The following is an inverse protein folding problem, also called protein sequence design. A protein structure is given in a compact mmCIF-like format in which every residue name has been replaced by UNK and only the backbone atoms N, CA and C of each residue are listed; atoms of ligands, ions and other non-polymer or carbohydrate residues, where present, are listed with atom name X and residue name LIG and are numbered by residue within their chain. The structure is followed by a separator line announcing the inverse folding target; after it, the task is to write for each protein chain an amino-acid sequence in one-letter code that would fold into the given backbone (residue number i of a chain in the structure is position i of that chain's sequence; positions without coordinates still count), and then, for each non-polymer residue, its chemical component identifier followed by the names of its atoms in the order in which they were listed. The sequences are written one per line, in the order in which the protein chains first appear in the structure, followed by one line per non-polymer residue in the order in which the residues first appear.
data_IF_900332126823
#
_entry.id   IF_900332126823
#
_cell.length_a   1.000
_cell.length_b   1.000
_cell.length_c   1.000
_cell.angle_alpha   90.00
_cell.angle_beta   90.00
_cell.angle_gamma   90.00
#
_symmetry.space_group_name_H-M   'P 1'
#
loop_
_entity.id
_entity.type
_entity.pdbx_description
1 polymer ?
#
# COMPACT_ATOMS: atom_id res chain seq x y z
N UNK A 1 -17.35 1.50 1.38
CA UNK A 1 -17.68 1.39 0.19
C UNK A 1 -18.68 0.86 -0.20
N UNK A 2 -19.59 1.28 -1.52
CA UNK A 2 -20.98 0.11 -1.63
C UNK A 2 -20.73 -1.36 -2.30
N UNK A 3 -21.46 -2.09 -1.52
CA UNK A 3 -21.22 -3.33 -2.00
C UNK A 3 -21.40 -3.70 -3.62
N UNK A 4 -22.06 -2.74 -4.48
CA UNK A 4 -22.47 -2.90 -6.02
C UNK A 4 -20.81 -1.93 -6.68
N UNK A 5 -20.18 -1.20 -6.00
CA UNK A 5 -19.04 -0.92 -6.52
C UNK A 5 -17.88 -1.73 -6.04
N UNK A 6 -17.85 -2.58 -5.20
CA UNK A 6 -16.76 -3.62 -5.19
C UNK A 6 -17.19 -4.90 -5.92
N UNK A 7 -18.31 -4.86 -6.55
CA UNK A 7 -18.90 -6.05 -7.05
C UNK A 7 -18.74 -5.50 -8.81
N UNK A 8 -18.34 -5.00 -9.00
CA UNK A 8 -17.99 -3.95 -10.28
C UNK A 8 -16.78 -3.91 -10.23
N UNK A 9 -15.70 -3.53 -9.14
CA UNK A 9 -14.24 -3.50 -9.18
C UNK A 9 -14.04 -5.34 -9.80
N UNK A 10 -14.47 -6.24 -8.73
CA UNK A 10 -14.51 -7.46 -8.84
C UNK A 10 -14.35 -7.94 -10.49
N UNK A 11 -15.76 -7.13 -10.99
CA UNK A 11 -15.96 -7.46 -12.69
C UNK A 11 -14.81 -7.16 -13.50
N UNK A 12 -14.34 -5.74 -13.08
CA UNK A 12 -13.03 -4.98 -14.10
C UNK A 12 -12.17 -5.72 -13.70
N UNK A 13 -11.37 -6.32 -12.23
CA UNK A 13 -10.37 -6.95 -11.94
C UNK A 13 -10.33 -8.53 -12.49
N UNK A 14 -11.52 -9.11 -12.99
CA UNK A 14 -11.20 -10.15 -13.83
C UNK A 14 -11.06 -9.92 -15.18
N UNK A 15 -11.49 -8.90 -15.86
CA UNK A 15 -10.96 -8.33 -17.43
C UNK A 15 -9.73 -7.74 -17.17
N UNK A 16 -8.73 -7.25 -16.65
CA UNK A 16 -7.37 -6.54 -16.44
C UNK A 16 -6.58 -7.79 -15.94
N UNK A 17 -5.12 -7.25 -16.21
CA UNK A 17 -4.13 -8.06 -15.80
C UNK A 17 -4.23 -9.36 -14.63
N UNK A 18 -5.11 -9.13 -13.70
CA UNK A 18 -5.35 -9.81 -13.17
C UNK A 18 -5.59 -11.37 -13.76
N UNK A 19 -6.59 -11.18 -14.85
CA UNK A 19 -6.86 -12.89 -15.57
C UNK A 19 -5.37 -13.36 -15.71
N UNK A 20 -4.60 -13.05 -16.48
CA UNK A 20 -3.44 -13.66 -16.79
C UNK A 20 -2.70 -14.20 -15.61
N UNK A 21 -3.21 -13.75 -14.43
CA UNK A 21 -2.49 -14.64 -13.45
C UNK A 21 -3.56 -15.51 -12.51
N UNK A 22 -4.41 -14.97 -12.97
CA UNK A 22 -5.28 -16.11 -11.59
C UNK A 22 -5.87 -17.44 -12.63
N UNK A 23 -6.03 -16.76 -14.37
CA UNK A 23 -6.43 -17.59 -15.17
C UNK A 23 -5.40 -18.31 -15.47
N UNK A 24 -4.27 -18.22 -15.59
CA UNK A 24 -3.11 -18.73 -16.11
C UNK A 24 -2.87 -19.92 -14.88
N UNK A 25 -3.02 -19.86 -13.11
CA UNK A 25 -3.17 -20.77 -12.71
C UNK A 25 -4.13 -21.77 -12.89
N UNK A 26 -5.79 -21.06 -12.84
CA UNK A 26 -6.86 -21.90 -13.23
C UNK A 26 -6.68 -23.15 -14.12
N UNK A 27 -5.84 -22.44 -14.98
CA UNK A 27 -5.74 -23.26 -16.44
C UNK A 27 -4.49 -24.45 -16.18
N UNK A 28 -3.48 -24.46 -15.42
CA UNK A 28 -2.47 -24.52 -14.92
C UNK A 28 -3.05 -25.60 -14.52
N UNK A 29 -3.52 -25.87 -13.30
CA UNK A 29 -4.53 -26.50 -12.36
C UNK A 29 -5.67 -27.76 -13.07
N UNK A 30 -6.48 -27.05 -13.95
CA UNK A 30 -7.35 -27.60 -14.88
C UNK A 30 -6.69 -28.28 -15.66
N UNK A 31 -5.54 -28.57 -16.23
CA UNK A 31 -4.56 -28.69 -17.25
C UNK A 31 -3.73 -30.33 -16.71
N UNK A 32 -3.55 -30.10 -15.42
CA UNK A 32 -2.60 -31.10 -14.39
C UNK A 32 -3.67 -32.31 -14.18
N UNK A 33 -5.46 -31.58 -13.50
CA UNK A 33 -6.14 -32.81 -13.01
C UNK A 33 -6.64 -33.46 -14.69
N UNK A 34 -6.95 -32.96 -16.04
CA UNK A 34 -7.52 -33.14 -16.88
C UNK A 34 -6.04 -34.53 -17.39
N UNK A 35 -5.24 -34.05 -17.39
CA UNK A 35 -3.62 -34.72 -17.70
C UNK A 35 -3.83 -36.52 -16.74
N UNK A 36 -4.09 -36.55 -15.50
CA UNK A 36 -4.34 -37.04 -14.31
C UNK A 36 -5.41 -38.15 -14.60
N UNK A 37 -6.40 -37.56 -15.40
CA UNK A 37 -7.69 -38.04 -15.39
C UNK A 37 -8.04 -38.08 -16.76
N UNK A 38 -7.58 -39.17 -17.91
CA UNK A 38 -7.66 -39.07 -19.14
C UNK A 38 -9.07 -39.44 -19.69
N UNK A 39 -9.79 -40.20 -18.92
CA UNK A 39 -10.81 -40.40 -19.59
C UNK A 39 -12.12 -39.80 -18.80
N UNK A 40 -11.98 -38.53 -18.53
CA UNK A 40 -12.96 -37.23 -18.60
C UNK A 40 -13.74 -37.13 -19.56
N UNK A 41 -15.18 -37.04 -19.72
CA UNK A 41 -15.47 -36.62 -20.84
C UNK A 41 -16.26 -35.35 -20.30
N UNK A 42 -16.63 -34.34 -21.42
CA UNK A 42 -17.25 -32.77 -21.29
C UNK A 42 -17.75 -32.17 -19.73
N UNK A 43 -18.32 -32.32 -19.25
CA UNK A 43 -18.93 -31.15 -17.47
C UNK A 43 -17.61 -32.13 -16.26
N UNK A 44 -17.10 -32.74 -17.10
CA UNK A 44 -16.34 -33.41 -15.58
C UNK A 44 -14.93 -32.80 -15.66
N UNK A 45 -14.45 -32.47 -17.04
CA UNK A 45 -13.27 -31.28 -17.08
C UNK A 45 -13.75 -30.17 -16.50
N UNK A 46 -14.64 -29.81 -16.17
CA UNK A 46 -14.90 -28.76 -16.02
C UNK A 46 -14.77 -28.49 -14.30
N UNK A 47 -15.27 -29.67 -13.63
CA UNK A 47 -15.00 -29.69 -12.25
C UNK A 47 -13.91 -28.74 -11.34
N UNK A 48 -12.79 -29.08 -12.08
CA UNK A 48 -11.50 -28.45 -11.08
C UNK A 48 -11.34 -26.78 -11.10
N UNK A 49 -12.06 -26.35 -12.31
CA UNK A 49 -12.91 -24.64 -12.63
C UNK A 49 -13.72 -24.60 -11.41
N UNK A 50 -14.45 -25.25 -11.47
CA UNK A 50 -15.84 -25.03 -9.87
C UNK A 50 -15.16 -25.02 -8.68
N UNK A 51 -14.47 -26.10 -8.32
CA UNK A 51 -14.07 -26.17 -7.20
C UNK A 51 -12.69 -25.17 -6.80
N UNK A 52 -12.31 -24.85 -7.91
CA UNK A 52 -10.73 -23.43 -7.63
C UNK A 52 -12.16 -22.19 -7.68
N UNK A 53 -12.91 -21.81 -8.16
CA UNK A 53 -13.57 -20.91 -8.21
C UNK A 53 -14.34 -20.82 -6.36
N UNK A 54 -15.17 -22.02 -6.10
CA UNK A 54 -15.27 -22.34 -4.72
C UNK A 54 -14.79 -21.56 -3.68
N UNK A 55 -13.19 -22.58 -3.55
CA UNK A 55 -12.15 -22.14 -2.82
C UNK A 55 -11.82 -20.99 -3.02
N UNK A 56 -11.89 -20.25 -3.89
CA UNK A 56 -11.66 -18.40 -4.04
C UNK A 56 -12.56 -18.05 -2.98
N UNK A 57 -13.99 -17.85 -3.43
CA UNK A 57 -15.07 -17.92 -2.93
C UNK A 57 -14.78 -17.46 -1.08
N UNK A 58 -14.84 -19.16 -0.93
CA UNK A 58 -14.90 -19.12 0.53
C UNK A 58 -13.44 -18.52 1.10
N UNK A 59 -12.36 -18.87 0.49
CA UNK A 59 -11.16 -18.72 1.25
C UNK A 59 -11.39 -16.88 1.29
N UNK A 60 -11.62 -16.19 0.15
CA UNK A 60 -12.18 -14.99 -0.03
C UNK A 60 -12.08 -14.26 1.49
N UNK A 61 -13.68 -15.10 1.69
CA UNK A 61 -14.59 -14.70 2.82
C UNK A 61 -14.09 -14.90 3.93
N UNK A 62 -13.11 -15.84 3.93
CA UNK A 62 -12.16 -16.28 5.62
C UNK A 62 -11.52 -15.66 5.70
N UNK A 63 -10.24 -15.22 4.44
CA UNK A 63 -9.63 -14.11 5.16
C UNK A 63 -9.44 -12.90 4.92
N UNK A 64 -10.58 -13.07 4.18
CA UNK A 64 -10.86 -11.12 4.18
C UNK A 64 -11.62 -11.05 6.00
N UNK A 65 -12.18 -12.03 6.19
CA UNK A 65 -12.55 -11.87 7.51
C UNK A 65 -12.02 -11.90 8.59
N UNK A 66 -10.40 -12.52 8.09
CA UNK A 66 -9.27 -12.69 9.27
C UNK A 66 -8.42 -11.29 9.24
N UNK A 67 -8.58 -10.90 8.07
CA UNK A 67 -7.48 -10.01 8.03
C UNK A 67 -8.08 -8.53 8.33
N UNK A 68 -10.04 -8.95 8.03
CA UNK A 68 -10.56 -7.52 8.61
C UNK A 68 -10.21 -7.23 10.56
N UNK A 69 -10.57 -8.67 11.12
CA UNK A 69 -10.26 -8.85 12.39
C UNK A 69 -8.93 -8.52 12.46
N UNK A 70 -7.91 -8.75 11.90
CA UNK A 70 -6.60 -8.76 12.47
C UNK A 70 -6.48 -6.74 12.14
N UNK A 71 -6.79 -6.67 11.55
CA UNK A 71 -6.93 -5.03 11.24
C UNK A 71 -7.09 -4.14 12.29
N UNK A 72 -7.58 -4.83 13.72
CA UNK A 72 -8.26 -4.00 14.89
C UNK A 72 -7.32 -4.01 15.56
N UNK A 73 -5.75 -4.84 15.52
CA UNK A 73 -4.46 -5.28 16.50
C UNK A 73 -3.52 -4.95 15.43
N UNK A 74 -3.75 -5.32 14.26
CA UNK A 74 -2.31 -4.97 13.30
C UNK A 74 -1.79 -3.70 12.97
N UNK A 75 -1.16 -2.98 13.18
CA UNK A 75 0.08 -2.01 12.65
C UNK A 75 1.45 -1.95 12.29
N UNK A 76 0.80 -2.73 10.87
CA UNK A 76 2.50 -2.76 9.99
C UNK A 76 3.13 -1.23 9.73
N UNK A 77 3.99 -1.23 10.12
CA UNK A 77 5.55 -0.20 9.91
C UNK A 77 5.21 -0.46 8.11
N UNK A 78 5.84 0.48 7.45
CA UNK A 78 6.23 0.35 5.81
C UNK A 78 7.40 -0.13 6.00
N UNK A 79 8.55 -0.49 6.61
CA UNK A 79 9.28 -1.21 6.37
C UNK A 79 8.71 -3.52 6.40
N UNK A 80 8.05 -3.38 7.83
CA UNK A 80 7.44 -5.10 7.54
C UNK A 80 6.57 -5.03 6.90
N UNK A 81 5.48 -4.13 5.85
CA UNK A 81 4.92 -3.90 4.82
C UNK A 81 6.06 -4.67 3.91
N UNK A 82 7.02 -3.80 3.70
CA UNK A 82 8.11 -3.88 2.20
C UNK A 82 8.57 -5.33 2.34
N UNK A 83 8.86 -6.18 3.82
CA UNK A 83 9.59 -7.45 3.96
C UNK A 83 8.60 -8.09 3.51
N UNK A 84 6.96 -8.03 3.99
CA UNK A 84 5.94 -9.32 3.54
C UNK A 84 5.55 -9.04 2.10
N UNK A 85 5.82 -7.78 1.45
CA UNK A 85 5.56 -7.61 -0.30
C UNK A 85 6.98 -8.48 -0.70
N UNK A 86 8.00 -8.49 0.05
CA UNK A 86 9.50 -8.99 -0.75
C UNK A 86 8.95 -11.08 -0.63
N UNK A 87 8.70 -11.00 0.44
CA UNK A 87 8.62 -12.86 0.97
C UNK A 87 7.31 -13.24 -0.55
N UNK A 88 6.17 -12.36 -0.14
CA UNK A 88 5.40 -13.45 -1.58
C UNK A 88 6.00 -12.71 -2.86
N UNK A 89 6.12 -11.77 -3.09
CA UNK A 89 6.76 -11.24 -4.68
C UNK A 89 7.78 -12.60 -4.87
N UNK A 90 9.15 -13.70 -3.77
CA UNK A 90 9.86 -14.29 -4.37
C UNK A 90 8.91 -15.72 -4.09
N UNK A 91 7.58 -15.81 -3.22
CA UNK A 91 7.00 -16.97 -3.81
C UNK A 91 6.58 -17.17 -5.39
N UNK A 92 5.59 -15.67 -5.68
CA UNK A 92 5.32 -15.97 -7.14
C UNK A 92 6.41 -15.89 -7.87
N UNK A 93 7.49 -15.28 -8.07
CA UNK A 93 8.55 -15.37 -8.64
C UNK A 93 8.70 -17.14 -8.90
N UNK A 94 9.20 -18.14 -8.31
CA UNK A 94 9.24 -19.01 -8.10
C UNK A 94 7.92 -20.01 -9.03
N UNK A 95 6.37 -19.14 -8.61
CA UNK A 95 5.28 -20.33 -9.59
C UNK A 95 5.43 -19.71 -10.80
N UNK A 96 5.96 -18.37 -11.54
CA UNK A 96 6.15 -17.96 -12.98
C UNK A 96 7.21 -18.84 -13.40
N UNK A 97 8.58 -18.76 -12.86
CA UNK A 97 9.53 -19.62 -13.40
C UNK A 97 9.18 -21.29 -13.68
N UNK A 98 8.21 -21.56 -12.46
CA UNK A 98 7.54 -23.08 -12.64
C UNK A 98 6.68 -23.14 -13.69
N UNK A 99 5.85 -22.15 -13.74
CA UNK A 99 4.67 -21.71 -15.39
C UNK A 99 5.58 -22.49 -16.79
N UNK A 100 6.85 -21.24 -16.81
CA UNK A 100 7.65 -21.05 -17.79
C UNK A 100 8.15 -22.36 -18.35
N UNK A 101 8.66 -23.42 -17.42
CA UNK A 101 9.14 -24.40 -17.93
C UNK A 101 10.70 -24.51 -18.56
N UNK A 102 11.19 -23.25 -17.78
CA UNK A 102 12.17 -22.34 -18.42
C UNK A 102 13.71 -23.16 -17.96
N UNK A 103 13.36 -24.17 -16.63
CA UNK A 103 15.11 -24.18 -16.03
C UNK A 103 14.07 -25.61 -15.49
N UNK A 104 14.63 -26.83 -15.92
CA UNK A 104 14.48 -28.29 -15.28
C UNK A 104 15.01 -28.04 -13.80
N UNK A 105 15.88 -27.53 -14.46
CA UNK A 105 17.32 -27.85 -12.96
C UNK A 105 16.96 -26.80 -11.40
N UNK A 106 15.97 -26.11 -11.88
CA UNK A 106 15.48 -25.26 -10.64
C UNK A 106 14.69 -25.92 -9.75
N UNK A 107 14.17 -26.96 -10.28
CA UNK A 107 13.11 -28.22 -9.72
C UNK A 107 14.18 -28.82 -8.47
N UNK A 108 15.87 -28.82 -8.34
CA UNK A 108 16.09 -29.34 -8.01
C UNK A 108 17.08 -27.94 -6.79
N UNK A 109 16.72 -26.78 -6.79
CA UNK A 109 17.37 -25.42 -6.05
C UNK A 109 15.78 -24.94 -5.60
N UNK A 110 14.36 -25.82 -5.73
CA UNK A 110 13.29 -25.50 -5.26
C UNK A 110 13.72 -25.92 -3.34
N UNK A 111 13.87 -25.24 -2.67
CA UNK A 111 13.89 -25.15 -1.05
C UNK A 111 12.63 -26.45 -0.79
N UNK A 112 13.84 -27.73 -0.76
CA UNK A 112 13.11 -28.77 0.02
C UNK A 112 12.41 -28.21 1.03
N UNK A 113 11.41 -28.43 0.56
CA UNK A 113 10.08 -27.99 2.03
C UNK A 113 10.52 -29.04 3.07
N UNK A 114 10.37 -28.54 4.53
CA UNK A 114 10.52 -29.30 5.25
C UNK A 114 9.89 -30.70 5.13
N UNK A 115 9.85 -31.99 5.43
CA UNK A 115 9.26 -33.23 5.08
C UNK A 115 8.02 -33.07 5.38
N UNK A 116 7.33 -32.57 6.43
CA UNK A 116 5.92 -32.11 6.69
C UNK A 116 5.34 -31.51 5.89
N UNK A 117 5.70 -30.42 5.55
CA UNK A 117 5.23 -29.48 4.36
C UNK A 117 5.37 -30.14 2.92
N UNK A 118 6.55 -30.71 2.52
CA UNK A 118 6.51 -31.44 1.34
C UNK A 118 5.61 -32.57 1.39
N UNK A 119 5.61 -33.76 2.49
CA UNK A 119 4.51 -34.24 2.34
C UNK A 119 2.58 -33.81 2.21
N UNK A 120 2.60 -32.61 3.23
CA UNK A 120 0.86 -32.34 3.12
C UNK A 120 0.59 -31.90 1.56
N UNK A 121 1.70 -30.90 1.35
CA UNK A 121 1.36 -30.35 -0.31
C UNK A 121 1.20 -31.75 -1.18
N UNK A 122 2.38 -32.65 -1.06
CA UNK A 122 2.41 -33.56 -2.27
C UNK A 122 1.44 -35.03 -1.76
N UNK A 123 0.90 -34.94 -0.57
CA UNK A 123 -0.45 -35.66 -0.14
C UNK A 123 -1.60 -34.90 -0.52
N UNK A 124 -1.95 -33.50 -0.74
CA UNK A 124 -2.98 -33.09 -1.78
C UNK A 124 -2.65 -32.91 -2.77
N UNK A 125 -1.39 -33.11 -3.50
CA UNK A 125 -1.54 -33.13 -4.90
C UNK A 125 -1.33 -34.31 -5.32
N UNK A 126 -1.40 -35.88 -4.53
CA UNK A 126 -1.12 -36.87 -5.29
C UNK A 126 -2.40 -37.94 -4.63
N UNK A 127 -2.75 -37.40 -4.07
CA UNK A 127 -4.02 -38.05 -2.51
C UNK A 127 -4.99 -37.77 -3.25
N UNK A 128 -5.12 -36.56 -3.33
CA UNK A 128 -7.28 -35.60 -3.37
C UNK A 128 -6.82 -34.95 -4.54
N UNK A 129 -7.01 -35.51 -5.48
CA UNK A 129 -7.31 -34.61 -6.80
C UNK A 129 -8.40 -33.21 -7.31
N UNK A 130 -9.21 -33.60 -5.49
CA UNK A 130 -10.41 -32.80 -6.36
C UNK A 130 -10.10 -31.35 -4.84
N UNK A 131 -9.16 -31.30 -3.76
CA UNK A 131 -8.78 -30.55 -3.11
C UNK A 131 -7.85 -29.42 -3.64
N UNK A 132 -6.65 -30.05 -4.55
CA UNK A 132 -6.00 -28.68 -4.55
C UNK A 132 -6.09 -27.71 -5.86
N UNK A 133 -7.54 -27.67 -6.44
CA UNK A 133 -7.80 -26.73 -6.87
C UNK A 133 -8.79 -25.61 -6.28
N UNK A 134 -9.06 -26.19 -5.00
CA UNK A 134 -9.62 -25.84 -4.00
C UNK A 134 -9.05 -24.70 -2.98
N UNK A 135 -7.83 -25.65 -2.52
CA UNK A 135 -7.28 -24.96 -1.66
C UNK A 135 -6.32 -23.87 -2.87
N UNK A 136 -5.66 -24.10 -3.72
CA UNK A 136 -5.17 -22.93 -4.99
C UNK A 136 -6.08 -22.06 -5.24
N UNK A 137 -7.43 -22.07 -5.04
CA UNK A 137 -8.57 -20.95 -5.48
C UNK A 137 -8.43 -20.12 -4.30
N UNK A 138 -8.09 -20.35 -2.75
CA UNK A 138 -8.78 -20.16 -1.82
C UNK A 138 -6.97 -19.41 -1.67
N UNK A 139 -6.08 -19.75 -2.04
CA UNK A 139 -4.71 -19.18 -1.38
C UNK A 139 -4.23 -18.20 -3.30
N UNK A 140 -5.30 -18.02 -4.01
CA UNK A 140 -5.35 -16.63 -4.90
C UNK A 140 -5.73 -14.87 -4.05
N UNK A 141 -6.20 -15.32 -3.05
CA UNK A 141 -6.16 -14.34 -1.80
C UNK A 141 -4.81 -13.47 -1.54
N UNK A 142 -3.63 -14.58 -1.73
CA UNK A 142 -2.49 -13.63 -1.53
C UNK A 142 -1.77 -13.37 -3.00
N UNK A 143 -2.05 -13.37 -3.86
CA UNK A 143 -1.96 -13.12 -5.34
C UNK A 143 -1.74 -11.42 -5.34
N UNK A 144 -0.70 -11.06 -5.29
CA UNK A 144 -0.75 -9.08 -5.04
C UNK A 144 -1.13 -8.78 -6.75
N UNK A 145 -2.61 -8.90 -7.05
CA UNK A 145 -3.28 -8.27 -7.91
C UNK A 145 -3.61 -6.67 -7.49
N UNK A 146 -3.28 -5.56 -8.00
CA UNK A 146 -3.45 -4.69 -8.04
C UNK A 146 -5.02 -4.34 -7.21
N UNK A 147 -6.05 -4.82 -7.59
CA UNK A 147 -7.48 -4.52 -7.23
C UNK A 147 -7.52 -5.25 -6.05
N UNK A 148 -7.14 -6.99 -5.98
CA UNK A 148 -7.02 -7.49 -4.46
C UNK A 148 -6.06 -7.02 -3.60
N UNK A 149 -5.20 -5.91 -3.61
CA UNK A 149 -4.58 -5.63 -2.49
C UNK A 149 -4.80 -4.50 -1.94
N UNK A 150 -5.58 -3.03 -3.14
CA UNK A 150 -6.57 -2.19 -2.77
C UNK A 150 -7.70 -2.36 -1.69
N UNK A 151 -8.27 -3.65 -2.05
CA UNK A 151 -9.16 -4.10 -1.35
C UNK A 151 -8.48 -4.93 0.03
N UNK A 152 -7.40 -5.62 0.40
CA UNK A 152 -6.74 -5.95 1.71
C UNK A 152 -6.88 -5.14 2.44
N UNK A 153 -6.15 -3.97 1.79
CA UNK A 153 -6.05 -2.60 2.67
C UNK A 153 -7.12 -2.10 3.07
N UNK A 154 -8.29 -2.05 2.29
CA UNK A 154 -9.36 -1.51 2.51
C UNK A 154 -9.67 -2.36 3.77
N UNK A 155 -10.03 -3.82 3.74
CA UNK A 155 -10.52 -4.47 4.73
C UNK A 155 -9.89 -4.65 5.86
N UNK A 156 -8.31 -4.45 5.51
CA UNK A 156 -7.40 -4.02 7.23
C UNK A 156 -7.97 -3.19 7.37
N UNK A 157 -7.52 -2.31 6.96
CA UNK A 157 -8.41 -0.69 7.32
C UNK A 157 -9.52 -0.60 8.29
N UNK A 158 -10.47 -1.40 7.64
CA UNK A 158 -11.93 -0.88 7.94
C UNK A 158 -11.79 -2.28 9.84
N UNK A 159 -11.18 -2.67 10.01
CA UNK A 159 -10.71 -3.37 11.54
C UNK A 159 -12.35 -3.96 11.70
N UNK A 160 -13.22 -4.26 10.89
CA UNK A 160 -13.86 -5.21 11.11
C UNK A 160 -14.32 -6.55 10.58
N UNK A 161 -14.32 -7.50 10.91
CA UNK A 161 -14.14 -8.73 10.34
C UNK A 161 -15.39 -9.07 9.31
N UNK A 162 -16.41 -8.40 9.63
CA UNK A 162 -17.98 -8.29 8.38
C UNK A 162 -17.60 -7.69 7.62
N UNK A 163 -17.17 -6.71 7.73
CA UNK A 163 -16.54 -6.17 6.28
C UNK A 163 -15.36 -5.93 5.67
N UNK A 164 -14.75 -7.26 6.42
CA UNK A 164 -13.54 -8.04 5.57
C UNK A 164 -14.47 -9.00 5.12
N UNK A 165 -15.08 -9.89 5.09
CA UNK A 165 -15.95 -10.62 5.11
C UNK A 165 -17.08 -10.50 3.90
N UNK A 166 -17.62 -9.57 3.96
CA UNK A 166 -18.87 -9.40 3.21
C UNK A 166 -17.71 -8.42 1.37
N UNK A 167 -16.71 -7.57 1.95
CA UNK A 167 -15.96 -6.85 1.04
C UNK A 167 -15.65 -8.03 0.20
N UNK A 168 -15.09 -9.25 0.76
CA UNK A 168 -14.05 -10.21 -0.44
C UNK A 168 -14.98 -11.17 -1.15
N UNK A 169 -16.07 -11.22 -0.17
CA UNK A 169 -17.37 -12.58 -0.92
C UNK A 169 -17.59 -11.40 -2.19
N UNK A 170 -17.90 -10.31 -1.65
CA UNK A 170 -18.84 -9.46 -2.97
C UNK A 170 -17.80 -9.62 -4.16
N UNK A 171 -16.80 -9.22 -4.11
CA UNK A 171 -15.32 -9.03 -5.21
C UNK A 171 -15.02 -10.47 -5.79
N UNK A 172 -15.25 -11.71 -4.93
CA UNK A 172 -14.37 -12.80 -5.65
C UNK A 172 -16.09 -13.39 -5.97
N UNK A 173 -17.14 -12.77 -6.36
CA UNK A 173 -18.45 -12.86 -6.83
C UNK A 173 -18.19 -12.22 -7.58
N UNK A 174 -17.86 -10.93 -8.18
CA UNK A 174 -17.93 -10.39 -8.89
C UNK A 174 -16.60 -10.77 -10.53
N UNK A 175 -15.30 -11.47 -9.75
CA UNK A 175 -14.30 -11.91 -10.47
C UNK A 175 -14.96 -13.38 -11.12
N UNK A 176 -15.96 -14.14 -10.75
CA UNK A 176 -16.69 -15.67 -10.60
C UNK A 176 -17.22 -15.47 -12.42
N UNK A 177 -18.31 -14.61 -13.04
CA UNK A 177 -18.52 -14.68 -14.47
C UNK A 177 -16.96 -14.90 -15.50
N UNK A 178 -16.39 -13.81 -15.04
CA UNK A 178 -15.12 -13.92 -15.96
C UNK A 178 -13.91 -15.19 -16.19
N UNK A 179 -13.82 -15.66 -14.79
CA UNK A 179 -13.24 -16.50 -14.24
C UNK A 179 -13.45 -18.08 -15.05
N UNK A 180 -15.13 -17.97 -14.91
CA UNK A 180 -15.79 -19.09 -15.37
C UNK A 180 -15.88 -19.17 -16.80
N UNK A 181 -16.01 -18.03 -17.54
CA UNK A 181 -16.10 -17.91 -19.23
C UNK A 181 -14.64 -18.03 -19.66
N UNK A 182 -13.84 -17.95 -19.01
CA UNK A 182 -12.44 -18.43 -19.59
C UNK A 182 -11.80 -19.77 -19.38
N UNK A 183 -12.93 -20.36 -18.02
CA UNK A 183 -12.55 -21.59 -17.60
C UNK A 183 -13.55 -22.92 -18.76
N UNK A 184 -14.86 -21.94 -19.33
CA UNK A 184 -15.36 -22.96 -20.04
C UNK A 184 -14.71 -22.89 -21.75
N UNK A 185 -14.17 -21.89 -21.83
CA UNK A 185 -13.25 -21.11 -23.59
C UNK A 185 -11.96 -22.04 -23.07
N UNK A 186 -11.75 -22.41 -21.74
CA UNK A 186 -10.52 -23.77 -22.07
C UNK A 186 -10.65 -25.12 -21.87
N UNK A 187 -11.63 -25.57 -21.38
CA UNK A 187 -12.53 -26.59 -21.78
C UNK A 187 -12.38 -27.07 -22.90
N UNK A 188 -12.58 -26.51 -23.80
CA UNK A 188 -13.02 -26.54 -25.34
C UNK A 188 -11.12 -26.37 -26.06
N UNK A 189 -10.75 -25.80 -25.42
CA UNK A 189 -9.54 -25.52 -26.61
C UNK A 189 -8.52 -26.46 -26.07
N UNK A 190 -7.45 -26.87 -27.58
CA UNK A 190 -6.64 -28.20 -27.27
C UNK A 190 -5.12 -27.24 -28.07
N UNK A 191 -4.63 -28.30 -27.33
CA UNK A 191 -3.18 -27.86 -27.74
C UNK A 191 -2.46 -26.66 -27.73
N UNK A 192 -1.86 -26.06 -28.38
CA UNK A 192 -1.03 -25.22 -28.87
C UNK A 192 -1.87 -23.67 -28.46
N UNK A 193 -2.89 -23.19 -28.08
CA UNK A 193 -3.21 -22.27 -27.67
C UNK A 193 -3.01 -22.28 -25.70
N UNK A 194 -3.53 -23.46 -25.17
CA UNK A 194 -2.78 -23.90 -24.18
C UNK A 194 -1.50 -23.38 -23.18
N UNK A 195 -1.00 -23.79 -24.77
CA UNK A 195 0.83 -24.25 -24.38
C UNK A 195 1.42 -22.68 -24.25
N UNK A 196 0.77 -21.57 -25.49
CA UNK A 196 1.02 -19.60 -25.69
C UNK A 196 0.87 -19.08 -24.46
N UNK A 197 -0.77 -19.47 -24.22
CA UNK A 197 -1.08 -18.78 -23.05
C UNK A 197 -0.55 -18.96 -21.32
N UNK A 198 -0.03 -20.37 -21.14
CA UNK A 198 0.69 -20.32 -19.84
C UNK A 198 1.67 -20.10 -19.89
N UNK A 199 2.56 -19.76 -21.13
CA UNK A 199 3.62 -19.42 -21.43
C UNK A 199 3.62 -18.13 -21.25
N UNK A 200 3.01 -17.48 -22.08
CA UNK A 200 2.63 -15.39 -21.63
C UNK A 200 2.27 -15.56 -19.79
N UNK A 201 1.25 -16.19 -19.73
CA UNK A 201 0.94 -15.91 -18.26
C UNK A 201 1.80 -15.75 -16.88
N UNK A 202 3.13 -17.39 -17.55
CA UNK A 202 4.24 -17.17 -17.11
C UNK A 202 5.14 -16.11 -16.89
N UNK A 203 5.43 -15.19 -18.20
CA UNK A 203 6.44 -13.99 -18.47
C UNK A 203 5.72 -13.25 -17.59
N UNK A 204 4.07 -13.03 -17.70
CA UNK A 204 3.39 -11.69 -16.80
C UNK A 204 3.98 -12.13 -15.68
N UNK A 205 3.91 -12.63 -14.86
CA UNK A 205 3.91 -13.27 -13.70
C UNK A 205 5.39 -13.02 -13.32
N UNK A 206 6.63 -13.53 -14.24
CA UNK A 206 7.81 -12.61 -13.26
C UNK A 206 7.50 -11.28 -13.51
N UNK A 207 7.50 -10.89 -14.83
CA UNK A 207 7.94 -9.85 -14.52
C UNK A 207 6.95 -8.67 -13.69
N UNK A 208 5.84 -9.26 -12.88
CA UNK A 208 4.68 -8.66 -12.16
C UNK A 208 5.87 -8.95 -10.81
N UNK A 209 5.81 -10.06 -11.06
CA UNK A 209 6.93 -10.46 -9.49
C UNK A 209 8.30 -9.53 -9.58
N UNK A 210 9.19 -9.39 -10.29
CA UNK A 210 10.53 -8.57 -10.01
C UNK A 210 9.89 -7.17 -9.89
N UNK A 211 8.92 -6.41 -10.21
CA UNK A 211 8.44 -5.26 -9.88
C UNK A 211 8.09 -5.27 -8.31
N UNK A 212 7.07 -6.35 -7.97
CA UNK A 212 6.89 -6.06 -6.92
C UNK A 212 8.03 -6.22 -6.00
N UNK A 213 9.08 -7.46 -6.01
CA UNK A 213 10.34 -7.39 -5.33
C UNK A 213 10.97 -5.82 -4.95
N UNK A 214 10.83 -4.89 -6.12
CA UNK A 214 11.66 -3.95 -6.02
C UNK A 214 10.39 -2.76 -5.05
N UNK A 215 9.40 -2.93 -5.55
CA UNK A 215 9.11 -1.99 -4.57
C UNK A 215 8.69 -2.20 -3.37
N UNK A 216 9.09 -3.75 -2.68
CA UNK A 216 9.26 -4.07 -1.18
C UNK A 216 10.67 -3.60 -0.77
N UNK A 217 11.33 -3.85 -1.72
CA UNK A 217 12.63 -3.69 -1.36
C UNK A 217 12.99 -1.58 -0.79
N UNK A 218 11.98 -1.17 -1.52
CA UNK A 218 11.82 0.42 -1.81
C UNK A 218 11.47 0.22 -0.09
N UNK A 219 10.14 0.07 0.53
CA UNK A 219 9.36 0.27 1.35
C UNK A 219 10.40 -0.09 2.70
N UNK A 220 11.20 -1.46 2.65
CA UNK A 220 12.30 -1.75 3.37
C UNK A 220 13.22 -0.55 3.79
N UNK A 221 13.33 0.36 2.65
CA UNK A 221 14.12 1.11 2.67
C UNK A 221 15.74 0.73 2.00
N UNK A 222 15.42 -0.10 1.08
CA UNK A 222 16.44 0.02 0.01
C UNK A 222 16.26 0.34 -1.45
N UNK A 223 16.87 1.13 -2.32
CA UNK A 223 16.90 1.58 -3.09
C UNK A 223 17.62 0.58 -4.32
N UNK A 224 16.89 -0.70 -4.64
CA UNK A 224 17.38 -1.18 -5.53
C UNK A 224 16.79 -0.90 -6.61
N UNK A 225 17.47 -1.31 -7.80
CA UNK A 225 17.11 -0.97 -8.99
C UNK A 225 17.15 -2.04 -9.76
N UNK A 226 16.24 -2.98 -10.06
CA UNK A 226 17.18 -4.06 -11.26
C UNK A 226 16.83 -3.70 -12.52
N UNK A 227 16.16 -2.92 -12.68
CA UNK A 227 16.82 -2.04 -14.24
C UNK A 227 18.01 -1.78 -14.52
N UNK A 228 18.83 -1.21 -13.85
CA UNK A 228 20.49 -1.08 -14.16
C UNK A 228 21.01 -2.11 -13.93
N UNK A 229 20.87 -3.00 -12.93
CA UNK A 229 21.61 -4.79 -13.33
C UNK A 229 21.36 -5.00 -15.15
N UNK A 230 20.15 -4.26 -15.80
CA UNK A 230 20.33 -5.29 -17.07
C UNK A 230 20.70 -4.18 -17.88
N UNK A 231 20.67 -3.05 -17.77
CA UNK A 231 21.20 -1.89 -18.48
C UNK A 231 22.35 -1.45 -18.50
N UNK A 232 22.88 -2.32 -17.63
CA UNK A 232 24.82 -1.51 -17.04
C UNK A 232 25.37 -1.75 -18.12
N UNK A 233 24.56 -2.09 -19.43
CA UNK A 233 25.51 -2.29 -20.90
C UNK A 233 25.05 -1.00 -21.83
N UNK A 234 24.10 -0.44 -21.11
CA UNK A 234 23.99 0.85 -22.12
C UNK A 234 23.96 2.21 -21.97
N UNK A 235 25.20 2.94 -21.88
CA UNK A 235 25.66 4.15 -22.35
C UNK A 235 25.24 5.13 -20.52
N UNK A 236 26.30 5.50 -20.19
CA UNK A 236 26.50 6.72 -19.14
C UNK A 236 26.01 7.96 -20.44
N UNK A 237 24.09 7.83 -19.84
CA UNK A 237 23.47 9.22 -20.97
C UNK A 237 23.50 9.94 -19.14
N UNK A 238 24.64 11.17 -19.46
CA UNK A 238 24.32 11.83 -17.67
C UNK A 238 23.16 12.35 -17.29
N UNK A 239 22.40 11.86 -16.29
CA UNK A 239 21.65 12.40 -15.69
C UNK A 239 22.37 14.03 -15.47
N UNK A 240 20.73 14.69 -16.12
CA UNK A 240 21.06 15.97 -15.57
C UNK A 240 20.86 16.61 -14.52
N UNK A 241 21.79 17.14 -14.16
CA UNK A 241 22.62 17.76 -13.24
C UNK A 241 21.43 17.60 -11.73
N UNK A 242 21.72 17.29 -10.84
CA UNK A 242 20.52 17.37 -9.68
C UNK A 242 20.81 19.12 -9.26
N UNK A 243 19.32 19.33 -9.16
CA UNK A 243 19.75 21.17 -8.79
C UNK A 243 20.09 21.15 -7.54
N UNK A 244 21.31 22.28 -7.73
CA UNK A 244 21.81 22.60 -6.37
C UNK A 244 21.32 23.20 -5.35
N UNK A 245 21.11 22.43 -4.44
CA UNK A 245 20.35 23.07 -3.69
C UNK A 245 20.93 24.08 -2.54
N UNK A 246 19.93 25.73 -2.69
CA UNK A 246 20.27 26.75 -2.23
C UNK A 246 20.17 26.96 -0.45
N UNK A 247 20.86 27.01 -0.21
CA UNK A 247 20.93 27.37 1.06
C UNK A 247 20.42 29.09 1.55
N UNK A 248 19.79 28.74 1.56
CA UNK A 248 19.07 30.03 2.35
C UNK A 248 18.91 30.01 3.93
N UNK A 249 19.92 31.39 4.63
CA UNK A 249 19.40 31.64 6.10
C UNK A 249 19.64 30.15 6.45
N UNK A 250 20.76 29.96 6.14
CA UNK A 250 21.58 28.48 6.66
C UNK A 250 20.73 27.18 6.60
N UNK A 251 19.49 27.13 6.14
CA UNK A 251 18.55 25.96 5.85
C UNK A 251 18.76 25.97 4.39
N UNK A 252 19.30 24.42 4.03
CA UNK A 252 18.94 23.78 2.19
C UNK A 252 16.80 24.01 2.01
N UNK A 253 16.40 24.94 1.32
CA UNK A 253 15.78 24.65 0.69
C UNK A 253 15.27 23.83 -0.44
N UNK A 254 14.47 22.98 -0.87
CA UNK A 254 14.64 21.54 -1.59
C UNK A 254 13.02 22.03 -2.23
N UNK A 255 12.86 22.15 -3.17
CA UNK A 255 11.05 21.95 -3.51
C UNK A 255 11.37 20.61 -4.56
N UNK A 256 9.96 20.13 -4.27
CA UNK A 256 8.79 19.25 -5.25
C UNK A 256 7.92 19.37 -5.83
N UNK A 257 7.13 19.03 -7.07
CA UNK A 257 6.28 18.60 -6.94
C UNK A 257 5.40 17.46 -7.25
N UNK A 258 4.31 17.10 -7.12
CA UNK A 258 3.86 15.62 -7.43
C UNK A 258 2.93 16.05 -8.30
N UNK A 259 3.10 15.23 -9.56
CA UNK A 259 1.62 15.27 -10.32
C UNK A 259 1.31 13.54 -10.46
N UNK A 260 -0.04 13.39 -10.59
CA UNK A 260 0.07 12.37 -10.39
C UNK A 260 0.29 11.06 -10.05
N UNK A 261 1.37 10.53 -10.42
CA UNK A 261 1.99 9.53 -9.97
C UNK A 261 3.53 9.54 -9.74
N UNK A 262 3.89 10.90 -10.36
CA UNK A 262 5.52 11.07 -10.68
C UNK A 262 5.96 12.58 -9.48
N UNK A 263 6.96 12.23 -8.57
CA UNK A 263 7.48 13.37 -8.17
C UNK A 263 8.71 14.11 -9.53
N UNK A 264 8.64 15.38 -8.96
CA UNK A 264 9.87 16.31 -10.13
C UNK A 264 9.93 17.79 -9.60
N UNK A 265 11.42 17.70 -9.03
CA UNK A 265 12.43 16.36 -9.21
C UNK A 265 12.41 15.75 -8.20
N UNK A 266 12.78 14.37 -8.68
CA UNK A 266 13.01 13.17 -7.78
C UNK A 266 14.24 13.00 -6.87
N UNK A 267 15.19 13.61 -7.18
CA UNK A 267 16.66 13.50 -6.68
C UNK A 267 17.05 14.80 -6.03
N UNK A 268 17.42 15.19 -4.76
CA UNK A 268 18.04 16.05 -4.01
C UNK A 268 19.52 16.20 -3.78
N UNK A 269 20.46 16.87 -3.86
CA UNK A 269 21.84 16.83 -3.05
C UNK A 269 21.41 17.54 -2.21
N UNK A 270 21.89 16.93 -0.75
CA UNK A 270 21.77 17.38 0.78
C UNK A 270 23.35 17.31 1.57
N UNK A 271 23.67 18.17 2.18
CA UNK A 271 24.68 18.28 2.88
C UNK A 271 24.54 18.02 4.35
N UNK A 272 25.51 17.36 4.98
CA UNK A 272 25.07 16.49 6.15
C UNK A 272 25.38 17.44 7.44
N UNK A 273 24.21 17.79 8.61
CA UNK A 273 24.54 18.35 9.52
C UNK A 273 23.11 20.24 9.19
N UNK A 274 23.27 20.20 8.19
CA UNK A 274 22.17 21.22 7.50
C UNK A 274 21.34 21.00 7.72
N UNK A 275 20.00 21.85 7.84
CA UNK A 275 18.43 21.41 7.83
C UNK A 275 18.41 21.70 6.94
N UNK A 276 17.21 20.97 6.45
CA UNK A 276 16.41 20.80 4.89
C UNK A 276 15.19 20.93 5.60
N UNK A 277 14.98 22.44 4.45
CA UNK A 277 13.31 22.13 4.12
C UNK A 277 12.71 22.00 2.83
N UNK A 278 11.78 20.70 3.01
CA UNK A 278 10.91 20.33 1.83
C UNK A 278 10.20 20.68 1.82
N UNK A 279 9.93 22.14 0.52
CA UNK A 279 8.74 22.23 0.20
C UNK A 279 8.11 21.19 -0.58
N UNK A 280 6.64 20.67 -0.96
CA UNK A 280 6.25 19.67 -1.61
C UNK A 280 4.69 20.42 -1.91
N UNK A 281 4.77 20.62 -3.01
CA UNK A 281 3.57 20.82 -4.11
C UNK A 281 2.69 19.51 -4.23
N UNK A 282 1.51 19.42 -3.67
CA UNK A 282 0.99 17.73 -3.68
C UNK A 282 -0.23 18.45 -4.39
N UNK A 283 -0.71 19.55 -4.70
CA UNK A 283 -1.62 19.62 -5.81
C UNK A 283 -2.57 19.00 -6.69
N UNK A 284 -1.81 17.79 -7.13
CA UNK A 284 -1.97 17.02 -8.55
C UNK A 284 -1.08 15.45 -7.61
N UNK A 285 -1.01 15.16 -6.27
CA UNK A 285 -1.49 14.51 -5.27
C UNK A 285 -2.69 13.36 -5.47
N UNK A 286 -2.90 12.10 -6.33
CA UNK A 286 -4.11 11.53 -5.82
C UNK A 286 -3.40 9.86 -5.04
N UNK A 287 -4.85 9.13 -4.58
CA UNK A 287 -4.57 7.81 -3.88
C UNK A 287 -3.58 7.85 -2.71
N UNK A 288 -2.85 6.86 -3.23
CA UNK A 288 -1.51 6.65 -2.19
C UNK A 288 -0.37 7.79 -2.39
N UNK A 289 -0.30 8.31 -3.02
CA UNK A 289 0.39 9.81 -3.71
C UNK A 289 0.53 11.21 -2.35
N UNK A 290 -0.69 10.95 -1.90
CA UNK A 290 -1.01 11.69 -0.73
C UNK A 290 -0.61 11.81 0.31
N UNK A 291 0.68 10.58 0.65
CA UNK A 291 1.76 10.47 1.34
C UNK A 291 2.53 10.33 1.45
N UNK A 292 3.68 11.39 1.93
CA UNK A 292 5.27 11.08 1.11
C UNK A 292 5.69 10.49 3.17
N UNK A 293 6.27 8.97 2.56
CA UNK A 293 7.34 8.38 3.49
C UNK A 293 8.34 8.32 3.48
N UNK A 294 8.99 8.76 4.69
CA UNK A 294 10.70 8.97 4.76
C UNK A 294 11.24 7.58 5.44
N UNK A 295 11.38 6.10 5.33
CA UNK A 295 11.46 5.41 6.36
C UNK A 295 12.64 5.52 6.96
N UNK A 296 13.79 6.12 6.51
CA UNK A 296 14.84 6.44 7.63
C UNK A 296 15.18 7.50 8.48
N UNK A 297 14.12 8.25 8.00
CA UNK A 297 13.91 9.60 8.97
C UNK A 297 12.33 9.50 10.06
N UNK A 298 11.98 8.09 9.65
CA UNK A 298 10.00 7.94 10.02
C UNK A 298 9.38 9.21 10.22
N UNK A 299 10.12 9.37 9.09
CA UNK A 299 8.31 10.88 8.46
C UNK A 299 7.41 10.09 8.11
N UNK A 300 6.33 10.25 7.91
CA UNK A 300 5.22 9.88 7.42
C UNK A 300 4.57 11.81 7.58
N UNK A 301 4.35 12.29 6.07
CA UNK A 301 3.61 13.31 6.17
C UNK A 301 2.56 13.20 4.49
N UNK A 302 1.20 14.10 5.17
CA UNK A 302 0.26 14.07 3.98
C UNK A 302 0.57 15.41 3.29
N UNK A 303 0.25 15.14 2.05
CA UNK A 303 0.04 16.39 0.99
C UNK A 303 -0.87 16.61 1.05
N UNK A 304 -1.37 18.45 1.26
CA UNK A 304 -2.26 18.70 1.22
C UNK A 304 -2.74 19.17 -0.12
N UNK A 305 -3.71 19.73 -0.84
CA UNK A 305 -3.71 20.82 -1.84
C UNK A 305 -2.66 22.17 -1.84
N UNK A 306 -1.76 22.75 -2.30
CA UNK A 306 -1.05 23.28 -1.60
C UNK A 306 0.57 23.00 -1.46
N UNK A 307 1.37 24.02 -1.29
CA UNK A 307 2.67 23.89 -0.23
C UNK A 307 2.82 22.86 0.91
N UNK A 308 2.93 21.72 0.96
CA UNK A 308 3.65 21.58 1.93
C UNK A 308 4.78 21.39 2.56
N UNK A 309 5.01 21.74 3.86
CA UNK A 309 6.94 21.83 4.19
C UNK A 309 6.82 20.77 5.40
N UNK A 310 8.30 20.22 5.09
CA UNK A 310 8.87 19.03 6.12
C UNK A 310 10.40 19.46 6.24
N UNK A 311 10.50 19.42 7.97
CA UNK A 311 11.86 20.00 8.02
C UNK A 311 12.62 18.74 8.66
N UNK A 312 13.56 18.40 8.25
CA UNK A 312 14.53 17.01 8.59
C UNK A 312 16.19 17.81 8.61
N UNK A 313 16.81 17.12 9.55
CA UNK A 313 18.64 17.26 9.89
C UNK A 313 19.14 16.11 9.01
N UNK A 314 19.92 15.86 8.10
CA UNK A 314 20.34 14.49 7.53
C UNK A 314 21.99 14.53 8.72
N UNK A 315 21.63 13.65 9.80
CA UNK A 315 23.11 13.23 10.85
C UNK A 315 23.87 12.35 9.94
N UNK A 316 23.79 11.55 8.88
CA UNK A 316 24.71 10.32 8.10
C UNK A 316 24.42 10.90 6.62
N UNK A 317 25.94 10.93 6.02
CA UNK A 317 26.10 10.66 4.58
C UNK A 317 25.51 9.63 4.10
N UNK A 318 24.92 9.12 2.95
CA UNK A 318 24.01 7.86 2.08
C UNK A 318 23.22 8.90 1.43
N UNK A 319 22.52 7.66 0.80
CA UNK A 319 21.00 8.00 0.14
C UNK A 319 20.14 7.99 1.65
N UNK A 320 18.90 8.68 1.42
CA UNK A 320 17.64 8.78 2.47
C UNK A 320 16.33 8.94 0.92
N UNK A 321 16.02 7.58 1.33
CA UNK A 321 15.27 6.85 0.32
C UNK A 321 13.76 7.70 0.44
N UNK A 322 12.76 8.46 0.03
CA UNK A 322 11.44 8.85 -0.19
C UNK A 322 10.75 8.02 -1.40
N UNK A 323 9.34 7.78 -0.92
CA UNK A 323 8.00 7.17 -1.69
C UNK A 323 6.81 7.55 -0.99
N UNK A 324 5.97 7.23 -1.77
CA UNK A 324 4.19 6.92 -1.41
C UNK A 324 4.44 6.28 -0.13
N UNK A 325 3.17 5.94 0.30
CA UNK A 325 2.45 4.77 1.58
C UNK A 325 2.66 3.32 0.85
N UNK A 326 2.55 3.43 -0.72
CA UNK A 326 2.44 2.28 -1.34
C UNK A 326 3.90 1.66 -2.08
N UNK A 327 4.96 2.81 -1.80
CA UNK A 327 6.43 2.85 -2.86
C UNK A 327 6.10 2.42 -4.41
N UNK A 328 5.04 3.19 -5.06
CA UNK A 328 5.29 3.33 -6.18
C UNK A 328 4.96 4.51 -7.04
N UNK A 329 5.36 5.32 -6.50
CA UNK A 329 5.39 6.15 -7.44
C UNK A 329 6.90 6.75 -7.84
N UNK A 330 7.10 7.81 -7.76
CA UNK A 330 8.72 7.95 -8.93
C UNK A 330 9.95 6.92 -8.58
N UNK A 331 10.56 6.59 -9.11
CA UNK A 331 11.55 5.38 -8.39
C UNK A 331 13.01 6.01 -8.82
N UNK A 332 13.42 5.80 -7.44
CA UNK A 332 14.69 5.84 -7.16
C UNK A 332 14.71 7.54 -6.39
N UNK A 333 13.66 7.76 -5.95
CA UNK A 333 13.44 9.13 -5.27
C UNK A 333 14.52 9.08 -4.10
N UNK A 334 14.67 10.05 -3.57
CA UNK A 334 15.51 10.23 -2.51
C UNK A 334 16.63 11.71 -2.57
N UNK A 335 17.24 12.09 -1.15
CA UNK A 335 17.93 12.32 -0.98
C UNK A 335 19.58 12.12 -0.99
N UNK A 336 20.52 12.15 -1.75
CA UNK A 336 22.20 12.36 -1.75
C UNK A 336 22.66 13.15 -0.62
N UNK A 337 23.01 12.41 0.50
CA UNK A 337 23.38 13.00 1.68
C UNK A 337 25.29 12.99 1.42
N UNK A 338 25.59 14.65 1.00
CA UNK A 338 26.98 14.26 1.39
C UNK A 338 27.83 14.87 2.50
N UNK A 339 29.14 14.53 2.72
CA UNK A 339 29.87 15.09 3.65
C UNK A 339 29.96 16.62 3.44
N UNK A 340 29.69 17.46 4.91
CA UNK A 340 29.97 18.76 4.80
C UNK A 340 31.18 19.07 5.09
N UNK A 341 31.85 19.02 3.71
CA UNK A 341 33.26 19.38 3.73
C UNK A 341 33.90 20.66 3.64
N UNK A 342 32.89 21.74 3.37
CA UNK A 342 32.96 23.34 3.39
C UNK A 342 32.74 24.15 5.03
N UNK A 343 32.39 23.14 5.52
CA UNK A 343 32.02 23.83 7.40
C UNK A 343 30.68 24.80 7.33
N UNK A 344 29.91 24.40 6.15
CA UNK A 344 28.24 24.92 6.47
C UNK A 344 28.16 24.70 7.46
N UNK A 345 27.71 25.99 8.66
CA UNK A 345 27.11 25.79 10.03
C UNK A 345 25.84 25.88 9.59
N UNK A 346 25.07 24.74 9.81
CA UNK A 346 23.59 24.96 9.66
C UNK A 346 23.04 25.89 10.95
N UNK A 347 21.96 26.69 10.45
CA UNK A 347 21.39 27.42 11.00
C UNK A 347 20.62 26.45 12.60
N UNK A 348 21.10 27.21 13.66
CA UNK A 348 20.76 26.37 14.78
C UNK A 348 18.78 26.28 14.61
N UNK A 349 17.96 25.42 14.38
CA UNK A 349 17.16 25.19 14.70
C UNK A 349 16.27 25.73 15.77
N UNK A 350 16.28 26.99 15.92
CA UNK A 350 14.91 27.42 16.65
C UNK A 350 13.31 26.88 16.22
N UNK A 351 13.03 26.31 16.99
CA UNK A 351 11.82 25.71 16.73
C UNK A 351 11.46 27.31 16.84
N UNK A 352 10.59 27.61 15.61
CA UNK A 352 9.47 29.18 15.15
C UNK A 352 8.65 28.34 15.42
N UNK A 353 8.53 27.81 16.13
CA UNK A 353 7.13 27.68 16.62
C UNK A 353 5.91 28.69 16.07
N UNK A 354 5.52 28.37 15.13
CA UNK A 354 4.01 29.83 15.03
C UNK A 354 3.43 29.53 15.82
N UNK A 355 3.30 29.97 16.69
CA UNK A 355 2.40 30.00 17.91
C UNK A 355 1.08 30.36 17.15
N UNK A 356 -0.08 29.97 17.36
CA UNK A 356 -1.21 31.04 17.19
C UNK A 356 -0.90 31.91 18.34
N UNK A 357 -1.05 33.16 17.45
CA UNK A 357 -1.10 34.14 18.79
C UNK A 357 -2.24 33.97 19.41
N UNK A 358 -1.23 33.65 21.37
CA UNK A 358 -1.98 33.61 22.58
C UNK A 358 -2.64 34.99 22.23
N UNK A 359 -3.95 34.96 22.56
CA UNK A 359 -4.81 36.25 22.18
C UNK A 359 -4.28 36.34 23.96
N UNK A 360 -3.72 38.07 23.56
CA UNK A 360 -3.62 38.75 25.43
C UNK A 360 -4.84 38.95 25.96
N UNK A 361 -4.73 38.54 27.27
CA UNK A 361 -5.50 38.81 28.18
C UNK A 361 -5.38 40.02 28.64
N UNK A 362 -4.24 40.97 28.51
CA UNK A 362 -4.52 42.34 28.84
C UNK A 362 -5.62 42.99 28.07
N UNK A 363 -5.39 43.14 26.93
CA UNK A 363 -5.83 43.50 25.42
C UNK A 363 -7.36 43.13 25.12
N UNK A 364 -7.60 41.67 25.00
CA UNK A 364 -9.18 41.11 25.21
C UNK A 364 -9.48 40.11 25.78
N UNK A 365 -11.01 40.26 26.06
CA UNK A 365 -11.86 38.34 26.23
C UNK A 365 -11.58 37.67 25.39
N UNK A 366 -10.26 36.96 25.48
CA UNK A 366 -10.36 36.01 24.71
C UNK A 366 -11.40 34.81 24.93
N UNK A 367 -11.92 34.51 23.87
CA UNK A 367 -12.58 33.40 23.38
C UNK A 367 -12.14 32.17 24.60
N UNK A 368 -12.75 31.08 25.56
CA UNK A 368 -12.45 30.00 25.61
C UNK A 368 -11.93 29.03 24.94
N UNK A 369 -10.89 28.51 24.85
CA UNK A 369 -10.55 27.09 23.81
C UNK A 369 -11.75 26.00 24.21
N UNK A 370 -11.89 25.76 23.09
CA UNK A 370 -13.12 24.82 23.06
C UNK A 370 -12.27 23.30 23.21
N UNK A 371 -11.87 22.71 23.92
CA UNK A 371 -10.93 21.14 24.13
C UNK A 371 -12.46 20.10 23.37
N UNK A 372 -12.24 19.67 22.56
CA UNK A 372 -12.58 18.20 22.33
C UNK A 372 -11.06 17.17 22.19
N UNK A 373 -12.59 15.82 22.34
CA UNK A 373 -11.76 14.69 22.67
C UNK A 373 -12.17 13.56 21.85
N UNK A 374 -11.43 12.87 21.27
CA UNK A 374 -11.70 11.68 20.38
C UNK A 374 -10.98 10.74 21.31
N UNK A 375 -11.21 9.59 21.86
CA UNK A 375 -11.19 7.92 21.94
C UNK A 375 -10.91 7.01 20.71
N UNK A 376 -10.13 6.72 20.73
CA UNK A 376 -9.48 5.80 19.02
C UNK A 376 -8.94 4.26 20.38
N UNK A 377 -10.40 3.37 20.09
CA UNK A 377 -9.96 2.36 21.12
C UNK A 377 -10.44 1.24 20.43
N UNK A 378 -10.27 -0.21 21.06
CA UNK A 378 -10.94 -1.31 20.47
C UNK A 378 -12.16 -1.51 20.78
N UNK A 379 -12.34 -1.18 21.95
CA UNK A 379 -13.72 -1.32 22.12
C UNK A 379 -15.04 -0.60 21.57
N UNK A 380 -14.58 1.00 21.30
CA UNK A 380 -15.83 2.07 20.97
C UNK A 380 -15.71 2.30 19.79
N UNK A 381 -14.56 1.62 18.81
CA UNK A 381 -13.75 2.17 17.55
C UNK A 381 -13.47 4.12 17.99
N UNK A 382 -13.79 4.76 16.53
CA UNK A 382 -13.71 6.03 16.76
C UNK A 382 -15.16 6.63 17.54
N UNK A 383 -14.68 7.07 18.83
CA UNK A 383 -15.60 7.43 20.13
C UNK A 383 -15.26 9.19 20.68
N UNK A 384 -16.37 10.21 20.70
CA UNK A 384 -17.67 10.36 19.75
C UNK A 384 -16.88 10.57 17.91
N UNK A 385 -17.14 10.14 17.00
CA UNK A 385 -17.16 10.24 15.53
C UNK A 385 -17.67 11.58 14.96
N UNK A 386 -18.84 11.98 16.04
CA UNK A 386 -19.09 13.45 15.11
C UNK A 386 -18.85 14.34 16.24
N UNK A 387 -18.55 15.73 16.57
CA UNK A 387 -18.45 16.40 17.53
C UNK A 387 -18.72 17.95 17.30
N UNK A 388 -19.07 19.11 18.04
CA UNK A 388 -19.49 20.04 17.52
C UNK A 388 -18.74 21.45 18.09
N UNK A 389 -18.53 22.57 17.36
CA UNK A 389 -17.69 23.18 17.75
C UNK A 389 -18.53 24.46 16.74
N UNK A 390 -17.80 25.49 17.56
CA UNK A 390 -18.32 26.83 17.35
C UNK A 390 -16.92 27.87 16.20
N UNK A 391 -17.26 28.41 15.39
CA UNK A 391 -16.77 28.82 14.36
C UNK A 391 -15.82 30.08 15.11
N UNK A 392 -14.32 30.61 14.76
CA UNK A 392 -13.75 31.91 15.37
C UNK A 392 -13.36 31.25 16.95
N UNK A 393 -13.40 30.29 17.41
CA UNK A 393 -13.05 30.02 18.52
C UNK A 393 -12.07 28.83 18.49
N UNK A 394 -10.98 29.01 19.05
CA UNK A 394 -9.56 28.09 18.73
C UNK A 394 -10.05 26.67 19.49
N UNK A 395 -9.96 25.31 18.83
CA UNK A 395 -9.78 23.80 19.29
C UNK A 395 -8.77 23.35 19.42
N UNK A 396 -8.40 22.78 20.83
CA UNK A 396 -7.98 22.27 21.14
C UNK A 396 -8.34 20.59 21.04
N UNK A 397 -7.77 19.99 19.98
CA UNK A 397 -7.92 18.74 19.72
C UNK A 397 -7.27 17.52 20.40
N UNK A 398 -7.70 16.70 21.57
CA UNK A 398 -7.09 15.90 22.23
C UNK A 398 -7.45 14.52 21.25
N UNK A 399 -6.69 13.66 20.67
CA UNK A 399 -7.07 12.26 20.45
C UNK A 399 -6.34 11.21 20.96
N UNK A 400 -6.92 10.62 21.77
CA UNK A 400 -6.00 9.72 22.52
C UNK A 400 -6.16 8.17 22.01
N UNK A 401 -5.13 7.87 21.31
CA UNK A 401 -5.24 6.93 20.56
C UNK A 401 -4.65 5.52 21.81
N UNK A 402 -5.61 4.66 22.00
CA UNK A 402 -5.28 3.54 22.83
C UNK A 402 -4.74 2.56 22.14
N UNK A 403 -4.82 2.51 20.93
CA UNK A 403 -4.45 1.16 20.40
C UNK A 403 -3.52 1.94 19.02
N UNK A 404 -2.40 1.40 18.65
CA UNK A 404 -1.36 2.08 17.54
C UNK A 404 -2.21 1.46 16.02
N UNK A 405 -2.77 2.35 15.05
CA UNK A 405 -2.83 2.04 14.16
C UNK A 405 -2.11 2.05 12.61
N UNK A 406 -2.49 0.81 11.88
CA UNK A 406 -1.96 0.58 11.10
C UNK A 406 -2.28 1.03 9.54
N UNK A 407 -1.37 0.75 8.50
CA UNK A 407 -2.01 0.70 7.22
C UNK A 407 -2.26 2.57 6.94
N UNK A 408 -3.94 2.44 5.68
CA UNK A 408 -4.38 3.72 5.34
C UNK A 408 -4.25 5.03 6.66
N UNK A 409 -4.68 4.07 8.00
CA UNK A 409 -5.26 4.61 9.08
C UNK A 409 -4.47 4.53 10.13
N UNK A 410 -2.92 4.68 9.84
CA UNK A 410 -1.81 4.97 10.91
C UNK A 410 -1.55 6.63 10.66
N UNK A 411 -2.49 6.98 9.94
CA UNK A 411 -2.18 8.85 9.49
C UNK A 411 -3.36 9.19 9.63
N UNK A 412 -3.70 9.76 10.66
CA UNK A 412 -5.23 10.59 10.69
C UNK A 412 -4.90 12.13 9.97
N UNK A 413 -5.45 12.72 9.20
CA UNK A 413 -5.58 14.15 8.45
C UNK A 413 -6.71 14.78 8.89
N UNK A 414 -6.20 16.28 8.74
CA UNK A 414 -7.34 16.92 9.11
C UNK A 414 -7.22 17.82 7.62
N UNK A 415 -7.53 17.65 6.36
CA UNK A 415 -7.00 18.50 5.72
C UNK A 415 -7.06 19.97 5.12
N UNK A 416 -7.96 20.19 5.57
CA UNK A 416 -8.37 21.94 5.43
C UNK A 416 -7.29 22.73 6.98
N UNK A 417 -6.87 22.14 7.79
CA UNK A 417 -5.89 22.53 8.09
C UNK A 417 -3.92 21.73 8.02
N UNK A 418 -4.15 21.23 7.48
CA UNK A 418 -2.57 20.47 6.82
C UNK A 418 -2.12 19.64 8.13
N UNK A 419 -3.19 19.09 9.62
CA UNK A 419 -2.84 18.57 10.34
C UNK A 419 -2.64 17.02 10.06
N UNK A 420 -1.41 16.54 10.52
CA UNK A 420 -1.31 15.33 10.40
C UNK A 420 -0.85 14.70 11.96
N UNK A 421 -1.86 13.46 11.96
CA UNK A 421 -1.48 13.11 13.16
C UNK A 421 -1.32 11.58 13.29
N UNK A 422 -0.26 11.15 13.68
CA UNK A 422 0.68 9.58 13.45
C UNK A 422 -0.33 9.01 14.87
N UNK A 423 -0.93 8.25 14.61
CA UNK A 423 -1.62 7.01 14.90
C UNK A 423 -0.64 6.00 15.46
N UNK A 424 0.29 6.36 16.81
CA UNK A 424 1.51 5.42 17.28
C UNK A 424 1.07 4.75 18.65
N UNK A 425 -0.34 4.77 19.16
CA UNK A 425 -0.48 4.49 20.61
C UNK A 425 -0.33 5.77 21.19
N UNK A 426 -0.36 6.73 20.97
CA UNK A 426 -0.09 7.67 22.05
C UNK A 426 -1.24 9.22 21.96
N UNK A 427 -1.13 9.86 23.45
CA UNK A 427 -2.41 10.79 23.18
C UNK A 427 -1.75 11.87 22.29
N UNK A 428 -2.18 12.37 21.20
CA UNK A 428 -1.93 13.33 20.30
C UNK A 428 -2.75 14.70 20.68
N UNK A 429 -2.17 15.79 20.66
CA UNK A 429 -3.11 16.91 20.87
C UNK A 429 -2.55 18.20 20.04
N UNK A 430 -4.00 18.70 19.49
CA UNK A 430 -3.65 19.47 17.66
C UNK A 430 -4.38 20.58 18.18
N UNK A 431 -4.00 21.58 18.15
CA UNK A 431 -4.56 23.36 18.27
C UNK A 431 -4.78 23.77 16.82
N UNK A 432 -6.24 24.69 16.58
CA UNK A 432 -6.47 25.26 15.53
C UNK A 432 -7.71 25.96 15.38
N UNK A 433 -7.89 26.95 14.70
CA UNK A 433 -9.68 27.83 14.85
C UNK A 433 -10.13 27.56 13.86
N UNK A 434 -11.38 27.42 13.50
CA UNK A 434 -11.95 27.18 12.27
C UNK A 434 -12.74 28.47 12.23
N UNK A 435 -12.42 29.13 10.88
CA UNK A 435 -12.97 30.47 10.07
C UNK A 435 -14.42 30.28 9.62
N UNK A 436 -14.49 29.18 9.10
CA UNK A 436 -15.81 29.17 8.30
C UNK A 436 -16.66 27.67 8.91
N UNK A 437 -17.79 28.20 8.92
CA UNK A 437 -18.87 26.83 9.33
C UNK A 437 -18.72 26.05 8.15
N UNK A 438 -19.63 24.90 9.24
CA UNK A 438 -19.80 23.69 8.00
C UNK A 438 -19.20 21.90 8.62
N UNK A 439 -18.59 21.05 7.69
CA UNK A 439 -18.45 19.68 8.06
C UNK A 439 -16.94 20.06 7.90
N UNK A 440 -16.07 19.83 9.18
CA UNK A 440 -14.66 19.79 9.08
C UNK A 440 -14.31 18.35 8.71
N UNK A 441 -13.95 17.52 8.18
CA UNK A 441 -13.65 16.20 7.98
C UNK A 441 -12.26 15.90 8.80
N UNK A 442 -12.57 14.65 9.42
CA UNK A 442 -10.82 14.26 9.66
C UNK A 442 -10.63 12.82 8.93
N UNK A 443 -9.77 12.39 7.84
CA UNK A 443 -9.66 11.57 7.16
C UNK A 443 -8.58 10.36 7.17
N UNK A 444 -8.55 9.52 6.59
CA UNK A 444 -7.06 8.70 6.67
C UNK A 444 -6.38 9.38 5.94
N UNK A 445 -5.61 8.81 5.87
CA UNK A 445 -3.95 8.93 4.74
C UNK A 445 -4.42 8.69 3.31
N UNK A 446 -5.48 7.96 3.28
CA UNK A 446 -6.48 7.78 2.18
C UNK A 446 -7.52 8.02 1.11
N UNK A 447 -7.89 8.92 2.63
CA UNK A 447 -9.01 10.12 2.21
C UNK A 447 -10.54 9.52 2.50
N UNK A 448 -10.48 8.27 3.44
CA UNK A 448 -11.33 7.75 3.81
C UNK A 448 -12.42 8.43 5.14
N UNK A 449 -13.36 9.16 5.09
CA UNK A 449 -13.90 9.58 6.71
C UNK A 449 -13.43 9.03 7.73
N UNK A 450 -13.26 8.97 8.76
CA UNK A 450 -13.08 8.79 10.38
C UNK A 450 -14.01 9.14 11.51
N UNK A 451 -13.86 10.74 11.50
CA UNK A 451 -14.80 11.69 12.11
C UNK A 451 -15.19 13.20 11.41
N UNK A 452 -16.09 13.62 11.87
CA UNK A 452 -16.42 14.72 11.94
C UNK A 452 -16.32 16.00 12.86
N UNK A 453 -16.44 17.16 12.21
CA UNK A 453 -16.78 18.28 13.26
C UNK A 453 -17.50 19.05 12.98
N UNK A 454 -18.58 19.19 13.27
CA UNK A 454 -19.50 20.02 13.08
C UNK A 454 -19.32 21.67 13.56
N UNK A 455 -19.30 22.73 12.64
CA UNK A 455 -18.88 23.84 13.13
C UNK A 455 -19.68 25.05 12.79
N UNK A 456 -20.27 25.13 13.87
CA UNK A 456 -21.54 25.89 14.00
C UNK A 456 -21.49 27.40 14.33
N UNK A 457 -21.96 28.08 13.93
CA UNK A 457 -22.35 29.93 13.97
C UNK A 457 -21.63 30.63 15.09
#
# INVERSE_FOLDING_TARGET
MSYGLVFLIGLFAAVSSCIVVVGGLLLAVAGKYNESHPGLAGIQKFKPHIYFNIGRVLGYTVFGAMVGAVGSVLSLSPRTNGYLMLFVSVVMLMLGFQLLHLFPGLRKFAPKTPKFISHKIHDLSAKDSRSAPFVLGSLTFFLPCGFTQALQLYVLASGDWKIGALTMLVFSLGTMPALLSLGAVSSFAKGAFQKHFLRFAGVLLVLLSLFNINNGLTLAGYNFNFASAFTARSNNAGQPGTPSVQIVNGKQIVKMMVNDYTYTPNRFTVVEGVPVEWQIDGDNAAGCGRVIVVPSLGISKFLSTGITTITFTPQKTGDIPFNCSMGMMTRGSGFTVIPNTSGIVGAKIEATESAPMPCDPTIASCPKTQKLFIEVSRERGVYPNSLTAKKGVPIELTIDDKVPLGGCMSIWVIPEFNITIPMDGTVSKNTFTPTKSGILNITCSMGSKLAEINIED
#
